data_IF_082601618566
#
_entry.id   IF_082601618566
#
_cell.length_a   1.000
_cell.length_b   1.000
_cell.length_c   1.000
_cell.angle_alpha   90.00
_cell.angle_beta   90.00
_cell.angle_gamma   90.00
#
_symmetry.space_group_name_H-M   'P 1'
#
loop_
_entity.id
_entity.type
_entity.pdbx_description
1 polymer ?
#
# COMPACT_ATOMS: atom_id res chain seq x y z
N UNK A 1 16.45 -2.75 -0.87
CA UNK A 1 15.86 -1.62 -2.01
C UNK A 1 14.72 -1.76 -1.91
N UNK A 2 14.08 -0.25 -2.07
CA UNK A 2 12.86 0.11 -1.62
C UNK A 2 11.60 -0.21 -2.82
N UNK A 3 10.61 -0.67 -2.62
CA UNK A 3 9.35 -1.15 -3.51
C UNK A 3 8.04 -0.68 -3.37
N UNK A 4 7.32 0.09 -4.15
CA UNK A 4 6.18 0.46 -4.21
C UNK A 4 5.41 -0.57 -4.96
N UNK A 5 3.96 -1.12 -4.24
CA UNK A 5 2.98 -1.50 -4.82
C UNK A 5 1.82 -1.07 -4.70
N UNK A 6 0.96 -1.15 -5.86
CA UNK A 6 -0.39 -0.45 -5.95
C UNK A 6 -1.79 -1.40 -5.91
N UNK A 7 -2.47 -1.26 -5.66
CA UNK A 7 -3.71 -1.92 -5.91
C UNK A 7 -5.02 -1.61 -5.52
N UNK A 8 -6.11 -2.45 -5.49
CA UNK A 8 -7.34 -2.70 -4.98
C UNK A 8 -7.65 -3.51 -3.80
N UNK A 9 -8.16 -3.22 -2.54
CA UNK A 9 -8.80 -3.95 -1.65
C UNK A 9 -10.38 -4.28 -1.73
N UNK A 10 -11.03 -4.97 -0.83
CA UNK A 10 -12.24 -5.45 -0.58
C UNK A 10 -13.08 -3.94 -1.05
N UNK A 11 -14.12 -3.59 -2.04
CA UNK A 11 -15.29 -2.69 -1.83
C UNK A 11 -14.48 -1.93 -2.55
N UNK A 12 -13.32 -1.99 -3.75
CA UNK A 12 -12.75 -1.01 -4.11
C UNK A 12 -11.62 0.13 -3.47
N UNK A 13 -11.14 -0.31 -2.25
CA UNK A 13 -10.46 0.33 -1.64
C UNK A 13 -9.29 0.42 -2.25
N UNK A 14 -8.44 1.56 -1.67
CA UNK A 14 -7.38 1.43 -2.34
C UNK A 14 -5.84 1.70 -1.50
N UNK A 15 -5.11 1.02 -2.01
CA UNK A 15 -3.99 0.86 -1.16
C UNK A 15 -2.37 0.82 -1.92
N UNK A 16 -1.71 1.86 -1.38
CA UNK A 16 -0.07 1.57 -2.09
C UNK A 16 0.84 1.41 -0.52
N UNK A 17 1.21 0.00 -0.66
CA UNK A 17 2.06 -0.41 0.06
C UNK A 17 3.50 -0.30 -0.38
N UNK A 18 4.19 0.21 0.57
CA UNK A 18 5.61 0.74 0.54
C UNK A 18 6.42 -0.21 1.29
N UNK A 19 6.98 -0.91 0.51
CA UNK A 19 8.56 -1.84 0.88
C UNK A 19 10.12 -0.90 1.93
N UNK A 20 10.76 -2.13 2.63
CA UNK A 20 12.10 -2.02 2.15
C UNK A 20 12.42 -3.58 2.81
N UNK A 21 13.05 -3.96 1.63
CA UNK A 21 13.57 -5.42 0.99
C UNK A 21 14.92 -6.06 0.53
N UNK A 22 15.58 -6.80 0.64
CA UNK A 22 16.58 -7.35 0.21
C UNK A 22 15.89 -8.70 -0.59
N UNK A 23 14.91 -8.71 -1.15
CA UNK A 23 14.32 -9.92 -2.69
C UNK A 23 13.33 -8.86 -2.87
N UNK A 24 12.99 -8.45 -3.94
CA UNK A 24 11.79 -7.96 -4.27
C UNK A 24 10.99 -9.13 -5.05
N UNK A 25 11.24 -10.32 -6.06
CA UNK A 25 10.57 -11.20 -6.31
C UNK A 25 9.53 -12.23 -5.12
N UNK A 26 10.58 -12.40 -4.23
CA UNK A 26 9.69 -12.65 -2.93
C UNK A 26 8.39 -11.87 -2.56
N UNK A 27 9.30 -10.38 -2.33
CA UNK A 27 7.96 -9.27 -1.78
C UNK A 27 6.76 -9.08 -2.48
N UNK A 28 7.15 -8.78 -3.98
CA UNK A 28 5.90 -8.94 -5.22
C UNK A 28 4.89 -10.67 -4.74
N UNK A 29 5.49 -11.54 -4.67
CA UNK A 29 4.77 -12.40 -4.85
C UNK A 29 3.60 -12.47 -2.97
N UNK A 30 4.25 -12.34 -2.14
CA UNK A 30 4.01 -11.97 -1.42
C UNK A 30 2.26 -11.10 -1.25
N UNK A 31 2.80 -10.09 -1.35
CA UNK A 31 2.03 -8.72 -1.67
C UNK A 31 1.16 -9.60 -2.71
N UNK A 32 0.66 -9.85 -3.79
CA UNK A 32 0.22 -10.00 -4.66
C UNK A 32 -1.26 -11.34 -3.81
N UNK A 33 -0.10 -12.58 -3.20
CA UNK A 33 -1.09 -13.56 -2.57
C UNK A 33 -2.10 -13.20 -1.49
N UNK A 34 -1.81 -11.46 -0.67
CA UNK A 34 -2.29 -11.08 0.01
C UNK A 34 -3.18 -10.71 -0.13
N UNK A 35 -3.36 -9.40 -1.16
CA UNK A 35 -4.58 -8.77 -1.91
C UNK A 35 -5.72 -10.24 -2.60
N UNK A 36 -5.10 -11.08 -3.66
CA UNK A 36 -5.68 -12.15 -3.84
C UNK A 36 -6.76 -12.81 -2.30
N UNK A 37 -6.06 -13.04 -2.08
CA UNK A 37 -6.35 -13.82 -0.51
C UNK A 37 -7.78 -13.17 0.07
N UNK A 38 -7.50 -11.64 0.00
CA UNK A 38 -8.48 -10.73 0.71
C UNK A 38 -9.10 -10.25 -0.12
N UNK A 39 -9.61 -10.57 -1.33
CA UNK A 39 -10.63 -10.19 -2.14
C UNK A 39 -10.10 -9.13 -2.64
N UNK A 40 -9.20 -8.67 -3.10
CA UNK A 40 -8.14 -7.60 -3.94
C UNK A 40 -7.85 -8.16 -4.98
N UNK A 41 -6.71 -7.04 -5.49
CA UNK A 41 -5.80 -7.38 -6.64
C UNK A 41 -4.34 -6.07 -6.61
N UNK A 42 -3.27 -6.54 -7.50
CA UNK A 42 -2.64 -5.80 -7.72
C UNK A 42 -3.01 -4.89 -8.85
N UNK A 43 -2.58 -3.61 -8.69
CA UNK A 43 -2.80 -2.99 -10.04
C UNK A 43 -1.22 -2.19 -10.40
N UNK A 44 -0.97 -1.93 -11.50
CA UNK A 44 0.38 -1.26 -12.27
C UNK A 44 0.57 -0.26 -11.71
N UNK A 45 1.99 0.53 -11.35
CA UNK A 45 2.24 1.85 -10.87
C UNK A 45 1.47 2.80 -11.19
N UNK A 46 1.22 3.65 -10.57
CA UNK A 46 0.17 4.31 -10.85
C UNK A 46 -1.18 4.30 -10.64
N UNK A 47 -1.81 3.35 -10.78
CA UNK A 47 -3.48 2.91 -10.53
C UNK A 47 -4.19 3.78 -9.60
N UNK A 48 -3.63 3.56 -8.38
CA UNK A 48 -4.27 4.69 -7.20
C UNK A 48 -3.91 6.03 -6.53
N UNK A 49 -1.90 5.79 -7.22
CA UNK A 49 -1.75 6.89 -6.68
C UNK A 49 -2.38 8.36 -7.03
N UNK A 50 -3.03 8.49 -7.97
CA UNK A 50 -3.65 9.87 -8.35
C UNK A 50 -4.69 10.31 -6.93
N UNK A 51 -5.15 8.92 -6.71
CA UNK A 51 -5.88 9.93 -5.35
C UNK A 51 -5.27 9.99 -4.19
N UNK A 52 -3.99 10.12 -4.08
CA UNK A 52 -3.49 10.00 -3.10
C UNK A 52 -2.03 11.16 -2.66
N UNK A 53 -2.29 12.19 -1.58
CA UNK A 53 -1.41 13.37 -1.74
C UNK A 53 -0.39 12.76 -0.77
N UNK A 54 0.70 13.00 -1.38
CA UNK A 54 2.26 12.34 -0.76
C UNK A 54 2.11 14.05 0.94
N UNK A 55 1.81 13.76 1.92
CA UNK A 55 1.86 15.19 2.42
C UNK A 55 2.67 14.47 3.92
N UNK A 56 3.35 15.58 4.21
CA UNK A 56 3.69 15.04 5.87
C UNK A 56 2.45 15.70 6.61
N UNK A 57 2.14 14.97 7.94
CA UNK A 57 1.19 14.79 8.87
C UNK A 57 1.92 14.74 10.46
N UNK A 58 1.87 16.48 10.82
CA UNK A 58 2.42 16.46 12.17
C UNK A 58 1.21 16.39 13.35
N UNK A 59 0.83 15.04 13.97
CA UNK A 59 -0.10 14.98 15.02
C UNK A 59 0.35 15.08 16.31
N UNK A 60 -0.74 15.54 17.15
CA UNK A 60 -0.52 16.13 18.69
C UNK A 60 -1.62 15.26 18.70
N UNK A 61 -1.16 14.72 20.02
CA UNK A 61 -1.67 13.74 20.98
C UNK A 61 -2.74 14.75 21.94
N UNK A 62 -4.13 15.02 21.95
CA UNK A 62 -4.88 15.23 23.00
C UNK A 62 -4.72 15.06 24.23
N UNK A 63 -3.56 16.01 25.00
CA UNK A 63 -3.45 15.79 26.68
C UNK A 63 -4.43 16.82 27.28
N UNK A 64 -5.38 15.95 27.64
CA UNK A 64 -6.38 16.77 29.03
C UNK A 64 -6.83 15.11 29.60
N UNK A 65 -7.27 15.20 30.73
CA UNK A 65 -7.88 14.49 31.74
C UNK A 65 -9.18 14.21 31.13
#
# INVERSE_FOLDING_TARGET
MQGRYEGFGPNGSMIIAETLTSNVNRTIANVRTIFNKKGGNIGAAGSVSYMFDNTGVIVFKRDRP
#
